data_IF_140478451833
#
_entry.id   IF_140478451833
#
_cell.length_a   1.000
_cell.length_b   1.000
_cell.length_c   1.000
_cell.angle_alpha   90.00
_cell.angle_beta   90.00
_cell.angle_gamma   90.00
#
_symmetry.space_group_name_H-M   'P 1'
#
loop_
_entity.id
_entity.type
_entity.pdbx_description
1 polymer ?
#
# COMPACT_ATOMS: atom_id res chain seq x y z
N UNK A 1 -9.41 8.33 -13.58
CA UNK A 1 -9.25 7.84 -12.91
C UNK A 1 -7.60 8.33 -12.38
N UNK A 2 -7.24 8.37 -11.57
CA UNK A 2 -5.52 9.13 -10.93
C UNK A 2 -4.96 7.73 -11.86
N UNK A 3 -3.61 8.77 -12.45
CA UNK A 3 -2.51 8.29 -13.02
C UNK A 3 -1.53 7.29 -11.60
N UNK A 4 -1.55 8.25 -10.28
CA UNK A 4 -0.84 8.29 -9.31
C UNK A 4 -1.96 6.82 -8.56
N UNK A 5 -0.96 6.17 -7.48
CA UNK A 5 -1.74 5.60 -6.23
C UNK A 5 -0.57 5.81 -5.12
N UNK A 6 -1.37 5.41 -3.99
CA UNK A 6 -0.75 6.02 -2.74
C UNK A 6 -0.63 4.19 -2.14
N UNK A 7 0.78 3.81 -1.55
CA UNK A 7 0.46 2.82 -1.11
C UNK A 7 1.68 2.57 0.42
N UNK A 8 0.96 2.14 1.31
CA UNK A 8 1.98 1.89 2.44
C UNK A 8 2.46 0.65 2.33
N UNK A 9 4.19 0.89 2.38
CA UNK A 9 4.77 -0.23 2.80
C UNK A 9 5.94 -0.77 3.92
N UNK A 10 5.94 -1.98 4.42
CA UNK A 10 7.24 -1.85 5.56
C UNK A 10 8.63 -1.45 4.94
N UNK A 11 8.84 -0.56 5.44
CA UNK A 11 10.08 0.08 5.10
C UNK A 11 11.68 -0.78 6.09
N UNK A 12 10.96 -1.10 7.03
CA UNK A 12 11.91 -2.33 8.22
C UNK A 12 11.21 -2.89 9.22
N UNK A 13 11.61 -4.05 9.33
CA UNK A 13 10.53 -5.04 10.45
C UNK A 13 11.21 -3.95 11.84
N UNK A 14 9.79 -3.68 12.66
CA UNK A 14 9.74 -3.59 14.46
C UNK A 14 10.98 -4.02 14.73
N UNK A 15 11.48 -3.32 16.23
CA UNK A 15 12.13 -4.13 16.99
C UNK A 15 11.31 -3.41 18.47
N UNK A 16 10.47 -5.15 18.52
CA UNK A 16 8.81 -4.04 19.53
C UNK A 16 8.02 -3.90 19.28
N UNK A 17 7.20 -2.63 19.84
CA UNK A 17 6.31 -1.80 18.95
C UNK A 17 6.36 -1.15 17.96
N UNK A 18 5.74 -1.32 16.62
CA UNK A 18 5.91 -0.99 15.57
C UNK A 18 5.74 0.84 15.28
N UNK A 19 6.68 1.44 14.61
CA UNK A 19 6.73 2.83 15.20
C UNK A 19 6.20 3.45 13.43
N UNK A 20 6.74 4.87 13.22
CA UNK A 20 6.09 5.56 12.10
C UNK A 20 7.66 5.21 11.02
N UNK A 21 9.28 5.03 11.41
CA UNK A 21 9.65 4.69 10.43
C UNK A 21 9.88 3.46 9.83
N UNK A 22 9.43 2.22 10.46
CA UNK A 22 8.67 0.94 10.11
C UNK A 22 7.75 1.39 8.80
N UNK A 23 7.44 2.13 8.72
CA UNK A 23 6.33 2.03 7.39
C UNK A 23 6.76 3.16 6.46
N UNK A 24 6.63 3.18 4.96
CA UNK A 24 6.52 4.55 4.22
C UNK A 24 5.24 4.46 3.22
N UNK A 25 4.57 5.71 3.16
CA UNK A 25 4.17 5.93 2.21
C UNK A 25 4.39 5.91 1.10
N UNK A 26 4.40 5.62 -0.14
CA UNK A 26 4.54 5.70 -0.98
C UNK A 26 3.71 6.27 -2.28
N UNK A 27 4.12 7.28 -3.27
CA UNK A 27 3.16 7.66 -4.60
C UNK A 27 3.80 7.07 -5.81
N UNK A 28 3.27 5.78 -6.37
CA UNK A 28 3.47 5.30 -7.41
C UNK A 28 2.50 5.23 -8.71
N UNK A 29 2.77 4.79 -9.81
CA UNK A 29 1.88 4.33 -11.14
C UNK A 29 0.78 3.85 -10.63
N UNK A 30 -0.54 4.28 -11.41
CA UNK A 30 -1.48 2.97 -11.17
C UNK A 30 -1.16 1.86 -11.80
N UNK A 31 -0.87 0.38 -11.35
CA UNK A 31 -0.72 -0.37 -12.64
C UNK A 31 -2.03 -0.76 -13.66
N UNK A 32 -1.66 -1.13 -14.63
CA UNK A 32 -2.30 -1.56 -15.62
C UNK A 32 -2.42 -2.98 -15.29
N UNK A 33 -3.62 -3.54 -15.37
CA UNK A 33 -3.68 -5.23 -15.32
C UNK A 33 -3.57 -6.38 -16.49
N UNK A 34 -3.28 -7.45 -16.36
CA UNK A 34 -3.04 -8.11 -17.13
C UNK A 34 -4.10 -9.01 -17.60
N UNK A 35 -4.11 -9.61 -18.62
CA UNK A 35 -5.04 -10.49 -19.10
C UNK A 35 -5.36 -12.10 -17.23
N UNK A 36 -6.67 -11.99 -17.01
CA UNK A 36 -6.98 -12.45 -15.72
C UNK A 36 -7.14 -11.68 -14.53
N UNK A 37 -6.44 -10.41 -14.82
CA UNK A 37 -6.26 -9.39 -13.48
C UNK A 37 -7.40 -8.87 -13.22
N UNK A 38 -7.42 -8.13 -12.30
CA UNK A 38 -8.57 -6.89 -11.91
C UNK A 38 -7.85 -5.69 -11.37
N UNK A 39 -7.65 -4.35 -11.29
CA UNK A 39 -7.84 -3.38 -10.69
C UNK A 39 -8.90 -2.72 -10.21
N UNK A 40 -8.47 -2.95 -8.41
CA UNK A 40 -9.59 -2.56 -7.26
C UNK A 40 -8.91 -0.89 -7.04
N UNK A 41 -10.09 -0.25 -6.66
CA UNK A 41 -9.75 1.02 -5.68
C UNK A 41 -9.99 0.65 -4.46
N UNK A 42 -9.14 0.85 -3.44
CA UNK A 42 -9.70 0.16 -2.10
C UNK A 42 -9.93 1.37 -1.31
N UNK A 43 -11.48 1.29 -0.90
CA UNK A 43 -12.37 2.14 -0.37
C UNK A 43 -11.61 2.44 1.55
N UNK A 44 -11.66 0.89 1.87
CA UNK A 44 -11.67 0.71 3.17
C UNK A 44 -10.63 -0.23 3.53
N UNK A 45 -9.34 -0.26 4.97
CA UNK A 45 -8.72 -1.05 5.48
C UNK A 45 -9.12 -1.81 6.67
N UNK A 46 -9.49 -2.94 6.42
CA UNK A 46 -8.69 -3.72 7.70
C UNK A 46 -7.49 -3.42 8.87
N UNK A 47 -7.90 -3.04 9.95
CA UNK A 47 -6.31 -3.47 10.50
C UNK A 47 -6.22 -4.02 11.87
N UNK A 48 -5.62 -5.32 11.89
CA UNK A 48 -5.73 -6.60 12.49
C UNK A 48 -4.13 -6.51 13.99
N UNK A 49 -4.89 -6.53 14.94
CA UNK A 49 -3.41 -7.33 15.70
C UNK A 49 -2.84 -8.67 15.13
#
# INVERSE_FOLDING_TARGET
>A
MSEKMQRIVLASRPDGAPNDENFRLETVDVPTPKDGEVLVKTHYFSLDP
#
